data_IF_427623562247
#
_entry.id   IF_427623562247
#
_cell.length_a   1.000
_cell.length_b   1.000
_cell.length_c   1.000
_cell.angle_alpha   90.00
_cell.angle_beta   90.00
_cell.angle_gamma   90.00
#
_symmetry.space_group_name_H-M   'P 1'
#
loop_
_entity.id
_entity.type
_entity.pdbx_description
1 polymer ?
#
# COMPACT_ATOMS: atom_id res chain seq x y z
N UNK A 1 20.12 16.63 8.17
CA UNK A 1 19.54 15.57 8.75
C UNK A 1 17.71 16.13 8.65
N UNK A 2 17.54 15.85 7.57
CA UNK A 2 16.39 16.20 7.64
C UNK A 2 14.85 15.80 8.83
N UNK A 3 14.66 16.52 9.36
CA UNK A 3 13.74 16.16 10.52
C UNK A 3 12.21 15.22 9.91
N UNK A 4 12.58 14.14 10.23
CA UNK A 4 11.38 13.27 9.65
C UNK A 4 10.62 13.57 10.79
N UNK A 5 9.45 14.90 10.12
CA UNK A 5 8.70 14.52 11.04
C UNK A 5 7.57 13.33 11.50
N UNK A 6 7.37 12.87 12.55
CA UNK A 6 7.03 11.39 12.41
C UNK A 6 5.36 11.05 11.76
N UNK A 7 5.53 10.03 11.47
CA UNK A 7 4.12 9.55 10.51
C UNK A 7 3.09 10.09 10.93
N UNK A 8 1.86 10.61 9.98
CA UNK A 8 0.38 11.52 10.71
C UNK A 8 -0.29 10.00 10.81
N UNK A 9 -1.50 10.18 11.60
CA UNK A 9 -2.22 9.05 11.58
C UNK A 9 -2.50 8.45 10.25
N UNK A 10 -2.84 9.57 9.90
CA UNK A 10 -3.87 9.17 8.56
C UNK A 10 -2.54 8.74 7.27
N UNK A 11 -1.21 8.94 7.47
CA UNK A 11 -0.20 8.02 6.62
C UNK A 11 -0.37 6.97 7.53
N UNK A 12 0.11 6.26 8.53
CA UNK A 12 -0.05 5.14 9.12
C UNK A 12 -1.69 4.24 9.12
N UNK A 13 -2.85 5.35 9.10
CA UNK A 13 -3.72 4.33 8.18
C UNK A 13 -4.13 3.93 6.72
N UNK A 14 -3.49 4.86 6.03
CA UNK A 14 -3.41 4.58 4.78
C UNK A 14 -2.19 3.46 4.33
N UNK A 15 -1.21 3.07 5.15
CA UNK A 15 -0.39 2.03 5.24
C UNK A 15 -1.08 1.07 5.89
N UNK A 16 -1.49 1.14 6.55
CA UNK A 16 -2.29 0.06 7.23
C UNK A 16 -3.65 -0.42 6.07
N UNK A 17 -3.98 0.50 5.63
CA UNK A 17 -5.26 -0.56 4.36
C UNK A 17 -4.12 -0.85 3.10
N UNK A 18 -3.51 -0.09 2.89
CA UNK A 18 -3.04 -0.61 1.61
C UNK A 18 -1.99 -2.23 1.87
N UNK A 19 -1.81 -2.66 3.46
CA UNK A 19 -1.51 -3.98 3.43
C UNK A 19 -2.65 -4.61 4.01
N UNK A 20 -3.68 -4.42 4.33
CA UNK A 20 -5.03 -4.85 4.88
C UNK A 20 -5.69 -5.51 3.42
N UNK A 21 -5.40 -4.37 1.95
CA UNK A 21 -6.12 -4.85 1.30
C UNK A 21 -5.76 -6.00 0.55
N UNK A 22 -5.20 -7.00 0.88
CA UNK A 22 -4.69 -8.30 0.37
C UNK A 22 -5.53 -9.11 0.60
N UNK A 23 -6.71 -8.73 1.80
CA UNK A 23 -7.87 -9.54 1.56
C UNK A 23 -8.96 -9.28 1.26
N UNK A 24 -8.82 -8.23 0.49
CA UNK A 24 -9.96 -8.45 -1.13
C UNK A 24 -9.78 -9.17 -2.15
N UNK A 25 -7.95 -9.42 -2.17
CA UNK A 25 -7.97 -10.90 -3.08
C UNK A 25 -8.96 -12.16 -3.02
N UNK A 26 -9.43 -12.21 -1.76
CA UNK A 26 -9.90 -13.34 -1.34
C UNK A 26 -11.54 -13.02 -2.32
N UNK A 27 -12.12 -11.96 -2.91
CA UNK A 27 -13.14 -11.99 -3.40
C UNK A 27 -13.12 -11.59 -5.09
N UNK A 28 -11.67 -10.88 -5.20
CA UNK A 28 -11.69 -10.58 -6.21
C UNK A 28 -10.56 -11.22 -7.38
N UNK A 29 -10.63 -12.80 -7.35
CA UNK A 29 -9.71 -13.69 -7.56
C UNK A 29 -8.35 -13.05 -7.97
N UNK A 30 -8.07 -12.59 -6.31
CA UNK A 30 -6.62 -12.29 -6.33
C UNK A 30 -6.06 -10.98 -6.45
N UNK A 31 -6.74 -10.50 -7.08
CA UNK A 31 -5.82 -8.88 -7.69
C UNK A 31 -6.40 -7.82 -7.61
N UNK A 32 -7.53 -7.57 -6.59
CA UNK A 32 -7.85 -6.56 -5.54
C UNK A 32 -6.87 -5.33 -4.72
N UNK A 33 -6.87 -6.82 -4.07
CA UNK A 33 -5.50 -6.01 -2.96
C UNK A 33 -4.48 -5.29 -4.08
N UNK A 34 -3.99 -5.91 -4.98
CA UNK A 34 -2.96 -5.16 -5.29
C UNK A 34 -3.30 -3.75 -6.43
N UNK A 35 -4.75 -3.73 -7.01
CA UNK A 35 -5.00 -2.55 -7.36
C UNK A 35 -5.49 -1.35 -5.83
N UNK A 36 -5.94 -2.56 -5.33
CA UNK A 36 -6.28 -1.24 -3.60
C UNK A 36 -4.76 -0.65 -3.39
N UNK A 37 -3.96 -1.19 -3.37
CA UNK A 37 -2.03 -0.89 -3.01
C UNK A 37 -2.03 0.23 -4.32
N UNK A 38 -1.90 0.28 -5.39
CA UNK A 38 -1.66 0.69 -6.26
C UNK A 38 -2.53 2.17 -6.04
N UNK A 39 -3.63 2.01 -5.87
CA UNK A 39 -4.48 3.63 -5.54
C UNK A 39 -4.03 4.03 -4.79
N UNK A 40 -4.03 3.48 -3.58
CA UNK A 40 -3.03 4.33 -2.15
C UNK A 40 -1.99 5.07 -3.19
N UNK A 41 -0.74 4.30 -3.64
CA UNK A 41 0.01 4.59 -4.00
C UNK A 41 0.21 5.96 -5.01
N UNK A 42 -0.35 5.40 -6.09
CA UNK A 42 -0.77 6.97 -6.81
C UNK A 42 -1.17 7.99 -6.09
N UNK A 43 -2.13 8.19 -4.84
CA UNK A 43 -2.77 9.15 -4.52
C UNK A 43 -1.77 9.75 -3.75
N UNK A 44 -1.03 8.98 -2.83
CA UNK A 44 -0.15 9.41 -2.12
C UNK A 44 1.34 9.84 -2.90
N UNK A 45 1.94 9.44 -3.77
CA UNK A 45 2.97 9.47 -3.96
C UNK A 45 3.75 10.92 -4.29
N UNK A 46 2.67 12.31 -4.29
CA UNK A 46 2.95 13.61 -4.23
C UNK A 46 2.57 13.94 -3.11
N UNK A 47 2.50 13.15 -1.87
CA UNK A 47 2.26 14.02 -0.23
C UNK A 47 2.79 13.35 0.64
N UNK A 48 2.82 12.04 0.55
CA UNK A 48 3.53 11.51 1.59
C UNK A 48 4.30 10.42 1.00
N UNK A 49 5.53 10.86 1.37
CA UNK A 49 6.95 9.67 1.42
C UNK A 49 6.42 8.33 1.66
N UNK A 50 6.09 8.26 3.15
CA UNK A 50 5.83 7.25 4.19
C UNK A 50 5.00 6.42 3.69
N UNK A 51 4.09 6.81 3.37
CA UNK A 51 2.27 6.47 2.93
C UNK A 51 2.73 5.50 1.60
N UNK A 52 3.42 6.20 0.62
CA UNK A 52 3.49 6.01 -0.76
C UNK A 52 4.68 4.66 -0.30
N UNK A 53 6.17 4.78 -0.03
CA UNK A 53 6.47 3.20 0.34
C UNK A 53 5.93 2.45 1.15
N UNK A 54 4.97 2.02 1.76
CA UNK A 54 4.29 1.51 2.46
C UNK A 54 3.47 1.15 1.07
N UNK A 55 2.53 1.49 0.45
CA UNK A 55 1.79 1.02 -0.52
C UNK A 55 2.62 0.36 -1.47
N UNK A 56 3.58 0.99 -2.07
CA UNK A 56 4.83 0.21 -3.11
C UNK A 56 4.79 -1.24 -2.86
N UNK A 57 5.29 -1.07 -1.50
CA UNK A 57 6.06 -2.49 -0.71
C UNK A 57 4.76 -3.48 -0.49
N UNK A 58 3.24 -2.77 -0.11
CA UNK A 58 2.18 -4.08 0.17
C UNK A 58 2.12 -4.43 -1.19
N UNK A 59 2.67 -3.34 -2.23
CA UNK A 59 1.87 -3.41 -4.16
C UNK A 59 3.12 -4.83 -4.75
N UNK A 60 4.09 -4.81 -4.53
CA UNK A 60 4.90 -5.13 -5.11
C UNK A 60 5.26 -6.93 -3.92
N UNK A 61 4.63 -6.92 -2.75
CA UNK A 61 4.41 -8.00 -2.19
C UNK A 61 3.59 -8.81 -2.75
N UNK A 62 2.05 -8.18 -2.98
CA UNK A 62 0.94 -9.02 -3.25
C UNK A 62 0.97 -9.66 -4.78
N UNK A 63 1.83 -8.82 -5.51
CA UNK A 63 1.60 -8.85 -6.99
C UNK A 63 2.90 -10.14 -6.93
N UNK A 64 4.05 -10.16 -6.28
CA UNK A 64 5.27 -11.21 -6.50
C UNK A 64 4.23 -12.20 -5.71
N UNK A 65 3.53 -12.04 -4.61
CA UNK A 65 2.43 -13.67 -4.30
C UNK A 65 1.96 -13.66 -5.23
N UNK A 66 1.39 -13.08 -5.84
CA UNK A 66 -0.09 -13.52 -6.33
C UNK A 66 0.81 -14.33 -7.73
N UNK A 67 2.05 -13.86 -8.01
CA UNK A 67 2.66 -14.19 -9.59
C UNK A 67 2.90 -15.92 -9.26
N UNK A 68 3.49 -16.12 -7.39
CA UNK A 68 4.29 -17.21 -7.25
C UNK A 68 3.29 -18.20 -7.23
N UNK A 69 2.11 -17.99 -6.60
CA UNK A 69 0.86 -19.09 -5.66
C UNK A 69 0.00 -19.32 -6.98
#
# INVERSE_FOLDING_TARGET
>A
MSEQLAPTQDERVLAGLAHGSILLGLFTSGVGGIIAALVIWATQKEKSAYAAAQALQSMVYQAVTFVIM
#
